data_IF_772289428098
#
_entry.id   IF_772289428098
#
_cell.length_a   1.000
_cell.length_b   1.000
_cell.length_c   1.000
_cell.angle_alpha   90.00
_cell.angle_beta   90.00
_cell.angle_gamma   90.00
#
_symmetry.space_group_name_H-M   'P 1'
#
loop_
_entity.id
_entity.type
_entity.pdbx_description
1 polymer ?
#
# COMPACT_ATOMS: atom_id res chain seq x y z
N UNK A 1 -18.63 -12.32 8.45
CA UNK A 1 -18.21 -11.30 9.34
C UNK A 1 -16.57 -10.55 9.15
N UNK A 2 -15.70 -11.51 8.60
CA UNK A 2 -14.49 -11.11 9.08
C UNK A 2 -14.07 -10.38 7.60
N UNK A 3 -14.95 -10.62 6.67
CA UNK A 3 -14.55 -10.01 5.52
C UNK A 3 -14.95 -8.43 5.26
N UNK A 4 -15.74 -8.03 6.28
CA UNK A 4 -16.48 -7.23 6.80
C UNK A 4 -15.71 -6.14 7.43
N UNK A 5 -15.10 -7.05 8.74
CA UNK A 5 -13.96 -6.24 9.57
C UNK A 5 -13.12 -5.72 9.10
N UNK A 6 -12.26 -6.49 7.87
CA UNK A 6 -11.33 -6.13 6.88
C UNK A 6 -11.76 -5.12 5.53
N UNK A 7 -13.04 -4.61 5.12
CA UNK A 7 -13.09 -3.93 4.46
C UNK A 7 -13.05 -2.76 5.34
N UNK A 8 -13.81 -2.30 6.69
CA UNK A 8 -14.02 -1.57 7.52
C UNK A 8 -12.69 -1.20 8.04
N UNK A 9 -11.22 -1.93 8.50
CA UNK A 9 -9.82 -1.53 8.52
C UNK A 9 -9.17 -1.17 7.60
N UNK A 10 -9.38 -1.12 6.15
CA UNK A 10 -8.84 -0.93 4.88
C UNK A 10 -9.74 0.79 4.84
N UNK A 11 -11.18 0.80 5.26
CA UNK A 11 -11.35 2.16 5.04
C UNK A 11 -10.80 3.17 6.03
N UNK A 12 -10.82 2.81 7.32
CA UNK A 12 -9.98 3.16 8.40
C UNK A 12 -9.06 4.11 8.39
N UNK A 13 -7.66 2.86 7.47
CA UNK A 13 -6.35 3.08 7.20
C UNK A 13 -6.30 3.69 6.52
N UNK A 14 -6.99 4.28 4.95
CA UNK A 14 -6.91 4.99 4.49
C UNK A 14 -7.25 6.08 4.65
N UNK A 15 -8.88 6.64 5.51
CA UNK A 15 -8.88 8.18 5.93
C UNK A 15 -7.35 8.31 6.93
N UNK A 16 -6.88 7.30 7.66
CA UNK A 16 -6.03 7.95 8.76
C UNK A 16 -4.91 7.94 8.36
N UNK A 17 -4.17 7.43 7.23
CA UNK A 17 -3.03 7.23 6.38
C UNK A 17 -2.60 8.02 4.92
N UNK A 18 -4.05 8.44 4.14
CA UNK A 18 -3.80 8.83 3.04
C UNK A 18 -2.83 9.89 2.73
N UNK A 19 -3.15 10.71 3.15
CA UNK A 19 -2.29 11.93 3.72
C UNK A 19 -0.84 12.33 3.47
N UNK A 20 -0.62 10.91 4.34
CA UNK A 20 1.15 10.97 4.61
C UNK A 20 1.48 10.13 3.41
N UNK A 21 0.47 9.10 2.60
CA UNK A 21 1.36 8.52 1.23
C UNK A 21 0.86 8.35 0.47
N UNK A 22 0.68 10.18 -0.06
CA UNK A 22 0.48 11.05 -1.46
C UNK A 22 1.81 10.75 -2.32
N UNK A 23 2.29 10.32 -3.29
CA UNK A 23 3.51 10.37 -3.96
C UNK A 23 3.90 11.59 -4.07
N UNK A 24 5.60 11.72 -3.75
CA UNK A 24 6.12 13.21 -4.09
C UNK A 24 7.19 13.06 -5.27
N UNK A 25 7.66 14.29 -5.47
CA UNK A 25 9.09 13.44 -5.84
C UNK A 25 10.47 13.41 -5.57
N UNK A 26 10.57 13.17 -3.98
CA UNK A 26 11.31 12.81 -3.21
C UNK A 26 11.55 11.04 -3.27
N UNK A 27 10.22 10.72 -3.35
CA UNK A 27 10.19 9.22 -3.92
C UNK A 27 10.54 8.69 -4.69
N UNK A 28 10.66 9.68 -5.78
CA UNK A 28 11.52 9.16 -7.37
C UNK A 28 13.07 9.35 -6.41
N UNK A 29 13.51 10.29 -6.16
CA UNK A 29 14.98 10.08 -5.85
C UNK A 29 15.34 8.96 -4.98
N UNK A 30 14.13 8.56 -3.89
CA UNK A 30 14.19 7.51 -2.66
C UNK A 30 14.73 5.94 -3.57
N UNK A 31 13.55 6.22 -4.89
CA UNK A 31 13.38 4.88 -5.92
C UNK A 31 14.39 4.77 -6.84
N UNK A 32 15.38 5.80 -7.53
CA UNK A 32 16.56 6.12 -8.13
C UNK A 32 17.78 5.86 -7.18
N UNK A 33 17.67 5.56 -6.03
CA UNK A 33 19.14 5.55 -4.71
C UNK A 33 18.74 4.25 -4.25
N UNK A 34 17.51 3.26 -4.90
CA UNK A 34 17.13 1.80 -4.54
C UNK A 34 16.98 1.63 -3.01
N UNK A 35 16.23 2.90 -2.44
CA UNK A 35 16.52 2.77 -1.22
C UNK A 35 16.98 2.85 0.12
N UNK A 36 18.38 3.18 -0.76
CA UNK A 36 19.52 2.81 0.31
C UNK A 36 20.23 1.21 0.33
N UNK A 37 19.67 0.17 -0.08
CA UNK A 37 20.01 -1.11 0.17
C UNK A 37 21.27 -1.41 -0.73
N UNK A 38 21.58 -0.93 -2.03
CA UNK A 38 22.63 -1.04 -2.59
C UNK A 38 23.77 -0.66 -2.66
N UNK A 39 24.05 0.47 -1.75
CA UNK A 39 25.14 1.35 -1.37
C UNK A 39 25.14 1.50 -0.04
N UNK A 40 25.95 1.04 0.89
CA UNK A 40 25.84 1.38 2.37
C UNK A 40 26.75 2.76 2.41
N UNK A 41 25.75 3.39 3.83
CA UNK A 41 25.95 4.56 3.76
C UNK A 41 25.06 5.54 3.26
N UNK A 42 24.16 5.29 2.21
CA UNK A 42 23.43 5.93 1.56
C UNK A 42 21.96 5.89 1.92
N UNK A 43 21.52 7.01 2.73
CA UNK A 43 20.26 7.00 3.21
C UNK A 43 19.60 8.58 2.57
N UNK A 44 18.88 7.66 1.13
CA UNK A 44 17.95 9.03 0.61
C UNK A 44 16.75 9.11 1.41
N UNK A 45 16.76 10.84 1.23
CA UNK A 45 15.59 11.42 2.13
C UNK A 45 14.31 11.36 2.19
N UNK A 46 13.80 11.24 3.25
CA UNK A 46 12.49 10.38 3.52
C UNK A 46 12.11 11.28 4.61
N UNK A 47 10.50 11.48 4.33
CA UNK A 47 9.51 11.62 5.38
C UNK A 47 9.26 10.93 6.37
N UNK A 48 7.91 11.11 6.74
CA UNK A 48 7.28 9.87 7.70
C UNK A 48 6.76 8.67 7.30
N UNK A 49 6.77 8.29 5.97
CA UNK A 49 6.88 7.43 5.20
C UNK A 49 8.00 8.21 4.01
N UNK A 50 8.64 6.41 3.83
CA UNK A 50 9.70 6.33 2.63
C UNK A 50 8.55 5.96 1.25
N UNK A 51 9.21 5.99 0.52
CA UNK A 51 8.62 5.70 -1.28
C UNK A 51 8.32 3.69 -1.07
N UNK A 52 9.04 3.14 -0.64
CA UNK A 52 8.77 1.72 -0.20
C UNK A 52 7.28 1.69 0.56
N UNK A 53 7.31 2.47 1.54
CA UNK A 53 5.97 2.20 2.25
C UNK A 53 4.93 2.69 1.69
N UNK A 54 5.06 3.90 0.86
CA UNK A 54 4.49 4.39 0.50
C UNK A 54 3.17 3.33 -0.71
N UNK A 55 4.55 2.28 -1.43
CA UNK A 55 4.13 2.15 -2.28
C UNK A 55 3.74 0.26 -2.02
N UNK A 56 3.41 0.13 -0.62
CA UNK A 56 2.99 -0.92 0.23
C UNK A 56 1.59 -0.78 0.53
N UNK A 57 1.21 0.62 1.03
CA UNK A 57 0.19 1.52 1.31
C UNK A 57 -0.43 1.20 -0.18
N UNK A 58 -0.05 1.72 -0.83
CA UNK A 58 -1.18 1.76 -2.13
C UNK A 58 -1.32 0.31 -2.73
N UNK A 59 -0.40 -0.45 -2.87
CA UNK A 59 -1.23 -2.01 -3.47
C UNK A 59 -1.73 -2.63 -2.41
N UNK A 60 -1.67 -1.94 -0.90
CA UNK A 60 -3.07 -2.64 0.01
C UNK A 60 -4.45 -1.88 -0.15
N UNK A 61 -4.28 -0.56 -0.46
CA UNK A 61 -5.30 -0.01 -0.66
C UNK A 61 -6.05 -0.45 -2.08
N UNK A 62 -5.27 -0.39 -2.97
CA UNK A 62 -5.81 -0.86 -4.20
C UNK A 62 -6.47 -2.35 -4.17
N UNK A 63 -4.93 -3.58 -3.49
CA UNK A 63 -5.65 -4.79 -3.84
C UNK A 63 -6.06 -5.27 -2.88
N UNK A 64 -6.54 -4.01 -1.78
CA UNK A 64 -7.70 -4.44 -0.67
C UNK A 64 -8.84 -4.07 -0.99
N UNK A 65 -9.29 -3.25 -1.56
CA UNK A 65 -10.16 -2.84 -2.52
C UNK A 65 -10.66 -3.81 -3.51
N UNK A 66 -9.79 -4.17 -4.52
CA UNK A 66 -9.83 -5.35 -5.66
C UNK A 66 -10.61 -6.50 -4.92
N UNK A 67 -9.76 -6.98 -4.07
CA UNK A 67 -10.11 -8.46 -3.28
C UNK A 67 -11.55 -8.13 -2.34
N UNK A 68 -12.02 -6.81 -2.11
CA UNK A 68 -13.58 -6.65 -1.64
C UNK A 68 -14.38 -6.67 -2.51
N UNK A 69 -14.21 -5.99 -3.89
CA UNK A 69 -15.25 -6.19 -4.64
C UNK A 69 -15.68 -7.42 -5.21
N UNK A 70 -14.62 -8.59 -5.57
CA UNK A 70 -14.34 -9.57 -6.15
C UNK A 70 -15.41 -10.40 -4.73
N UNK A 71 -14.97 -10.61 -3.98
CA UNK A 71 -15.76 -11.11 -2.93
C UNK A 71 -17.10 -10.60 -2.33
N UNK A 72 -17.30 -9.46 -2.83
CA UNK A 72 -18.82 -9.85 -2.64
C UNK A 72 -19.34 -10.12 -4.10
N UNK A 73 -18.72 -10.25 -4.80
CA UNK A 73 -19.03 -10.60 -6.30
C UNK A 73 -19.19 -11.92 -5.80
N UNK A 74 -18.08 -12.57 -5.59
CA UNK A 74 -18.33 -14.33 -4.70
C UNK A 74 -19.39 -14.08 -3.77
N UNK A 75 -19.93 -13.40 -2.92
CA UNK A 75 -21.33 -13.49 -2.17
C UNK A 75 -22.11 -13.76 -2.14
N UNK A 76 -22.25 -13.08 -3.82
CA UNK A 76 -23.65 -12.80 -4.45
C UNK A 76 -23.36 -13.55 -5.65
N UNK A 77 -23.60 -14.56 -5.80
CA UNK A 77 -23.57 -15.44 -7.36
C UNK A 77 -24.41 -15.09 -8.22
N UNK A 78 -23.99 -14.77 -9.21
CA UNK A 78 -24.61 -14.54 -10.82
C UNK A 78 -25.96 -13.36 -10.66
N UNK A 79 -25.57 -12.77 -9.70
CA UNK A 79 -26.19 -10.59 -9.65
C UNK A 79 -25.03 -10.04 -10.09
N UNK A 80 -24.12 -9.90 -10.51
CA UNK A 80 -22.67 -9.30 -11.04
C UNK A 80 -22.38 -9.02 -11.82
N UNK A 81 -22.09 -8.16 -12.68
CA UNK A 81 -21.45 -8.06 -13.75
C UNK A 81 -20.35 -6.99 -14.21
N UNK A 82 -19.48 -7.66 -13.10
CA UNK A 82 -17.93 -6.64 -12.65
C UNK A 82 -17.18 -7.08 -13.59
N UNK A 83 -16.70 -8.14 -14.29
CA UNK A 83 -16.17 -8.43 -15.07
C UNK A 83 -16.18 -7.94 -16.71
N UNK A 84 -17.67 -7.74 -17.43
CA UNK A 84 -18.29 -7.29 -18.21
C UNK A 84 -18.02 -6.04 -18.62
N UNK A 85 -18.55 -5.16 -17.39
CA UNK A 85 -18.73 -3.99 -16.95
C UNK A 85 -17.04 -3.18 -17.18
N UNK A 86 -15.70 -3.81 -16.40
CA UNK A 86 -14.41 -3.51 -16.47
C UNK A 86 -13.80 -3.69 -17.87
N UNK A 87 -14.74 -4.78 -18.85
CA UNK A 87 -14.23 -5.22 -19.86
C UNK A 87 -14.12 -3.89 -20.90
N UNK A 88 -15.54 -3.49 -20.42
CA UNK A 88 -16.39 -2.53 -21.27
C UNK A 88 -15.73 -1.19 -20.97
N UNK A 89 -15.15 -0.78 -19.91
CA UNK A 89 -14.46 0.56 -19.92
C UNK A 89 -13.05 0.21 -20.44
N UNK A 90 -12.16 -1.23 -20.32
CA UNK A 90 -11.41 -1.05 -20.57
C UNK A 90 -10.82 -1.04 -22.55
N UNK A 91 -12.21 -1.46 -22.58
CA UNK A 91 -12.75 -0.93 -24.68
C UNK A 91 -12.47 -0.26 -24.76
N UNK A 92 -12.94 1.25 -24.62
CA UNK A 92 -12.63 2.56 -24.24
C UNK A 92 -11.57 3.24 -24.81
N UNK A 93 -10.49 2.48 -24.03
CA UNK A 93 -8.95 2.86 -24.08
C UNK A 93 -8.46 1.77 -24.93
N UNK A 94 -9.05 1.20 -25.97
CA UNK A 94 -8.40 0.37 -26.96
C UNK A 94 -8.53 -0.97 -27.07
N UNK A 95 -8.91 -1.80 -25.40
CA UNK A 95 -8.94 -2.78 -25.68
C UNK A 95 -9.88 -3.88 -26.55
N UNK A 96 -9.89 -4.82 -26.48
CA UNK A 96 -11.28 -5.66 -27.35
C UNK A 96 -11.32 -7.30 -26.30
N UNK A 97 -11.79 -7.11 -25.48
CA UNK A 97 -12.56 -7.85 -24.35
C UNK A 97 -13.98 -8.30 -24.65
N UNK A 98 -14.32 -9.67 -24.18
CA UNK A 98 -15.85 -9.70 -24.68
C UNK A 98 -15.84 -9.44 -23.59
N UNK A 99 -17.27 -8.77 -23.72
CA UNK A 99 -18.19 -7.67 -23.09
C UNK A 99 -19.51 -8.76 -22.25
N UNK A 100 -19.87 -9.34 -23.58
CA UNK A 100 -21.14 -10.33 -23.32
C UNK A 100 -20.49 -11.81 -22.54
N UNK A 101 -20.66 -12.17 -21.51
CA UNK A 101 -20.09 -12.74 -20.61
C UNK A 101 -21.54 -13.51 -19.90
N UNK A 102 -21.57 -15.09 -19.92
CA UNK A 102 -22.81 -15.46 -19.17
C UNK A 102 -22.06 -15.39 -17.84
N UNK A 103 -23.20 -15.85 -16.97
CA UNK A 103 -23.26 -15.31 -15.55
C UNK A 103 -21.70 -16.61 -14.86
N UNK A 104 -22.07 -17.94 -15.59
CA UNK A 104 -21.11 -18.63 -15.35
C UNK A 104 -19.61 -18.28 -15.29
N UNK A 105 -19.18 -17.53 -16.69
CA UNK A 105 -18.04 -16.61 -16.76
C UNK A 105 -17.82 -15.83 -15.76
N UNK A 106 -18.40 -14.74 -15.94
CA UNK A 106 -18.20 -13.82 -14.44
C UNK A 106 -17.97 -14.66 -13.64
N UNK A 107 -18.41 -15.54 -12.81
CA UNK A 107 -18.07 -16.04 -11.41
C UNK A 107 -16.64 -16.84 -11.92
N UNK A 108 -16.64 -17.52 -12.59
CA UNK A 108 -15.01 -17.99 -12.85
C UNK A 108 -14.13 -16.86 -13.01
N UNK A 109 -14.32 -15.88 -13.44
CA UNK A 109 -13.30 -14.52 -13.24
C UNK A 109 -12.89 -14.38 -11.98
N UNK A 110 -14.56 -13.64 -11.35
CA UNK A 110 -14.42 -13.30 -10.01
C UNK A 110 -13.41 -14.17 -9.09
N UNK A 111 -13.98 -15.55 -8.83
CA UNK A 111 -13.01 -16.78 -8.51
C UNK A 111 -11.56 -16.63 -8.31
N UNK A 112 -10.98 -16.70 -9.78
CA UNK A 112 -9.88 -16.42 -10.13
C UNK A 112 -8.72 -15.28 -9.84
N UNK A 113 -9.82 -13.87 -9.91
CA UNK A 113 -9.29 -12.86 -9.72
C UNK A 113 -8.74 -12.46 -8.17
N UNK A 114 -10.01 -13.03 -7.16
CA UNK A 114 -10.25 -13.02 -6.21
C UNK A 114 -8.98 -13.92 -5.42
N UNK A 115 -8.23 -15.05 -5.92
CA UNK A 115 -7.39 -15.75 -5.93
C UNK A 115 -6.28 -15.35 -5.72
N UNK A 116 -6.22 -14.77 -7.04
CA UNK A 116 -4.73 -14.05 -7.52
C UNK A 116 -4.40 -12.95 -6.65
N UNK A 117 -5.15 -11.92 -6.04
CA UNK A 117 -5.04 -11.02 -6.00
C UNK A 117 -4.43 -11.19 -4.27
N UNK A 118 -5.63 -12.35 -3.69
CA UNK A 118 -5.41 -12.73 -2.40
C UNK A 118 -4.23 -13.26 -2.00
N UNK A 119 -3.44 -13.89 -2.84
CA UNK A 119 -2.28 -14.49 -3.13
C UNK A 119 -1.17 -13.91 -2.78
N UNK A 120 -1.58 -12.66 -3.82
CA UNK A 120 -0.43 -11.60 -3.87
C UNK A 120 -0.08 -10.62 -2.85
N UNK A 121 -1.43 -10.55 -2.12
CA UNK A 121 -1.72 -9.85 -0.92
C UNK A 121 -0.53 -10.26 0.01
N UNK A 122 -1.22 -11.19 0.74
CA UNK A 122 -0.57 -12.41 1.45
C UNK A 122 1.28 -12.18 1.15
N UNK A 123 1.13 -12.63 0.59
CA UNK A 123 3.34 -12.78 -0.29
C UNK A 123 3.47 -11.74 0.21
N UNK A 124 2.62 -10.44 -0.24
CA UNK A 124 3.36 -9.03 0.05
C UNK A 124 3.53 -8.76 1.49
N UNK A 125 2.09 -8.45 2.11
CA UNK A 125 1.93 -8.69 3.59
C UNK A 125 3.34 -9.36 4.51
N UNK A 126 3.21 -10.96 4.41
CA UNK A 126 4.64 -11.97 4.19
C UNK A 126 6.09 -11.10 4.17
N UNK A 127 6.47 -10.53 3.32
CA UNK A 127 7.73 -9.64 3.20
C UNK A 127 7.68 -8.41 3.76
N UNK A 128 6.44 -7.85 3.58
CA UNK A 128 6.30 -6.50 4.61
C UNK A 128 6.67 -6.84 6.07
N UNK A 129 5.66 -7.40 7.35
CA UNK A 129 6.37 -8.53 8.09
C UNK A 129 7.79 -8.57 8.55
N UNK A 130 8.01 -9.56 7.65
CA UNK A 130 9.74 -9.47 7.31
C UNK A 130 11.28 -8.72 7.72
N UNK A 131 10.61 -7.83 6.42
CA UNK A 131 11.10 -6.31 6.35
C UNK A 131 11.47 -5.66 7.77
N UNK A 132 9.74 -5.27 8.42
CA UNK A 132 9.70 -4.32 9.32
C UNK A 132 10.03 -5.20 10.59
N UNK A 133 10.23 -6.45 10.64
CA UNK A 133 10.86 -7.01 12.08
C UNK A 133 12.27 -7.99 12.09
N UNK A 134 12.51 -8.64 11.40
CA UNK A 134 13.85 -9.22 11.11
C UNK A 134 14.76 -8.55 9.82
N UNK A 135 14.46 -7.98 9.22
CA UNK A 135 15.36 -7.51 7.75
C UNK A 135 15.47 -6.19 8.06
N UNK A 136 15.17 -5.40 8.85
CA UNK A 136 16.18 -4.06 9.24
C UNK A 136 15.75 -3.74 10.78
N UNK A 137 17.17 -3.63 10.97
CA UNK A 137 17.17 -3.79 12.75
C UNK A 137 16.66 -2.94 13.05
N UNK A 138 15.92 -2.37 14.54
CA UNK A 138 15.23 -1.23 15.12
C UNK A 138 13.98 -0.69 14.42
N UNK A 139 13.66 -1.46 13.04
CA UNK A 139 12.07 -0.93 12.89
C UNK A 139 10.52 -1.64 13.59
N UNK A 140 11.00 -2.57 14.59
CA UNK A 140 9.84 -3.38 15.23
C UNK A 140 9.96 -2.32 16.33
N UNK A 141 10.80 -1.46 16.57
CA UNK A 141 10.61 -0.77 18.26
C UNK A 141 9.36 0.13 18.13
N UNK A 142 8.81 0.48 16.78
CA UNK A 142 8.08 1.47 16.56
C UNK A 142 6.70 1.05 16.70
N UNK A 143 6.49 -0.14 16.39
CA UNK A 143 5.15 -0.92 16.44
C UNK A 143 5.72 -1.31 18.04
N UNK A 144 6.45 -1.97 18.60
CA UNK A 144 6.06 -2.57 20.09
C UNK A 144 6.28 -1.66 20.90
N UNK A 145 6.69 -0.45 20.93
CA UNK A 145 7.01 0.83 21.90
C UNK A 145 6.39 1.96 21.36
N UNK A 146 6.06 2.29 20.31
CA UNK A 146 5.55 3.26 19.80
C UNK A 146 6.50 4.60 19.58
N UNK A 147 7.98 4.15 20.19
CA UNK A 147 9.29 5.09 19.87
C UNK A 147 10.34 4.20 18.77
N UNK A 148 11.27 4.91 18.63
CA UNK A 148 12.43 4.15 17.75
C UNK A 148 13.82 4.96 18.40
N UNK A 149 14.73 4.64 18.31
CA UNK A 149 16.20 5.56 18.47
C UNK A 149 16.33 6.60 17.58
N UNK A 150 16.78 7.69 18.17
CA UNK A 150 16.82 8.80 17.09
C UNK A 150 17.80 9.19 16.02
N UNK A 151 18.95 7.98 15.93
CA UNK A 151 19.31 8.00 14.88
C UNK A 151 19.07 6.80 13.98
N UNK A 152 18.41 6.26 14.43
CA UNK A 152 17.59 5.26 13.46
C UNK A 152 16.89 6.09 12.60
N UNK A 153 15.74 7.03 13.36
CA UNK A 153 14.85 7.64 12.58
C UNK A 153 15.99 8.67 11.80
N UNK A 154 17.24 9.38 12.43
CA UNK A 154 17.82 10.40 11.46
C UNK A 154 18.27 9.85 10.02
N UNK A 155 18.78 8.36 10.38
CA UNK A 155 18.99 7.48 9.19
C UNK A 155 17.92 7.23 7.96
N UNK A 156 16.97 6.83 8.46
CA UNK A 156 15.67 6.46 7.67
C UNK A 156 14.94 7.23 7.38
N UNK A 157 14.45 8.26 7.91
CA UNK A 157 13.25 9.72 7.62
C UNK A 157 14.33 10.81 8.47
N UNK A 158 15.34 11.28 7.96
CA UNK A 158 15.73 12.15 7.94
C UNK A 158 14.87 13.55 8.20
N UNK A 159 13.92 13.79 6.77
CA UNK A 159 13.81 15.18 6.86
C UNK A 159 12.36 14.81 7.98
N UNK A 160 11.64 13.95 8.28
CA UNK A 160 10.59 14.04 9.67
C UNK A 160 11.15 14.19 10.58
N UNK A 161 12.47 13.67 10.87
CA UNK A 161 13.05 13.97 12.54
C UNK A 161 13.01 15.51 12.22
N UNK A 162 13.83 16.26 11.41
CA UNK A 162 13.86 17.77 11.09
C UNK A 162 12.58 18.59 10.97
N UNK A 163 11.44 17.77 10.53
CA UNK A 163 10.02 18.77 10.56
C UNK A 163 9.58 18.60 11.83
N UNK A 164 9.59 17.59 12.59
CA UNK A 164 9.96 17.29 14.53
C UNK A 164 10.17 17.95 15.43
N UNK A 165 11.67 18.18 14.91
CA UNK A 165 12.82 19.27 15.81
C UNK A 165 11.80 20.68 15.49
N UNK A 166 11.44 21.20 14.12
CA UNK A 166 10.96 22.63 13.87
C UNK A 166 9.99 22.86 14.66
N UNK A 167 8.91 21.56 15.03
CA UNK A 167 7.89 21.94 15.85
C UNK A 167 8.16 22.30 17.23
N UNK A 168 9.20 21.44 18.04
CA UNK A 168 9.47 21.58 19.31
C UNK A 168 10.22 22.98 19.34
N UNK A 169 10.77 23.25 18.51
CA UNK A 169 12.23 24.67 18.48
C UNK A 169 11.65 25.45 17.17
N UNK A 170 10.64 26.33 17.40
CA UNK A 170 10.50 26.93 16.24
C UNK A 170 11.76 27.66 15.96
N UNK A 171 12.28 27.99 14.45
CA UNK A 171 13.49 28.92 14.68
C UNK A 171 12.71 30.58 15.18
N UNK A 172 13.19 31.56 15.25
CA UNK A 172 12.45 33.06 15.26
C UNK A 172 12.45 33.05 13.98
N UNK A 173 11.03 34.12 13.73
CA UNK A 173 10.79 34.07 12.21
C UNK A 173 11.96 35.36 11.90
N UNK A 174 12.46 35.59 11.15
CA UNK A 174 13.84 36.58 10.65
C UNK A 174 12.77 37.62 9.79
#
# INVERSE_FOLDING_TARGET
YLSFAFMAGLALAFVLWVKDNIPSRLDLEWLKAGGGIFKKGVHPPARKFNAGQKIIFWAVMIGGLSVSLSGIALMFPFTTTMFADTFAVLNMIGFNLPTDLTALREQQLNQLWHSIVSLALITMIMAHIYIGSVGMEGAIDAMNSGQVDRNWAKEHHNLWVEEEDQKVNPKPAE
#
